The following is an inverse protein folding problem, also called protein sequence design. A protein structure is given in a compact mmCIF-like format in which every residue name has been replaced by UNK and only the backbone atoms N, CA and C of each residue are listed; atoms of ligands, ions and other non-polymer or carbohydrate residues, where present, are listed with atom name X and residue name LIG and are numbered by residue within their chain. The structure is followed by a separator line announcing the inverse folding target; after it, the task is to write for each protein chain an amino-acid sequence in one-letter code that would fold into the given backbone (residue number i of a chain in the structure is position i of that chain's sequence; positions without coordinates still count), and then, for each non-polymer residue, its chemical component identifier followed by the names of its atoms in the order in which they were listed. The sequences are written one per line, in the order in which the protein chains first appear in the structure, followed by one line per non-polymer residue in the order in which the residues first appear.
data_IF_822604511868
#
_entry.id   IF_822604511868
#
_cell.length_a   1.000
_cell.length_b   1.000
_cell.length_c   1.000
_cell.angle_alpha   90.00
_cell.angle_beta   90.00
_cell.angle_gamma   90.00
#
_symmetry.space_group_name_H-M   'P 1'
#
loop_
_entity.id
_entity.type
_entity.pdbx_description
1 polymer ?
#
# COMPACT_ATOMS: atom_id res chain seq x y z
N UNK A 1 -15.34 17.45 12.35
CA UNK A 1 -14.94 16.91 10.75
C UNK A 1 -16.32 15.87 10.79
N UNK A 2 -17.42 16.18 11.27
CA UNK A 2 -18.54 15.31 11.20
C UNK A 2 -19.36 15.90 10.68
N UNK A 3 -19.53 15.70 8.78
CA UNK A 3 -20.60 15.95 7.95
C UNK A 3 -21.23 14.99 8.41
N UNK A 4 -21.20 14.01 8.40
CA UNK A 4 -22.00 12.70 8.02
C UNK A 4 -22.38 12.16 9.36
N UNK A 5 -22.76 13.15 10.20
CA UNK A 5 -23.52 12.31 11.03
C UNK A 5 -22.90 10.94 11.96
N UNK A 6 -21.75 10.45 11.61
CA UNK A 6 -21.30 9.15 12.58
C UNK A 6 -20.38 9.91 13.12
N UNK A 7 -21.09 9.37 14.86
CA UNK A 7 -20.35 9.94 16.05
C UNK A 7 -19.00 8.99 16.87
N UNK A 8 -19.04 8.16 16.11
CA UNK A 8 -18.55 6.95 16.67
C UNK A 8 -16.92 6.81 16.04
N UNK A 9 -16.45 7.60 15.41
CA UNK A 9 -14.88 7.68 14.32
C UNK A 9 -13.92 8.45 14.93
N UNK A 10 -12.84 7.99 15.76
CA UNK A 10 -11.92 8.45 16.53
C UNK A 10 -10.41 8.76 15.60
N UNK A 11 -9.79 10.12 15.22
CA UNK A 11 -9.04 10.04 15.12
C UNK A 11 -8.04 9.92 15.68
N UNK A 12 -7.08 9.24 15.12
CA UNK A 12 -5.37 9.16 16.34
C UNK A 12 -4.24 9.72 14.75
N UNK A 13 -3.42 10.15 15.24
CA UNK A 13 -2.03 10.12 14.57
C UNK A 13 -1.15 9.19 14.70
N UNK A 14 -1.08 8.36 13.63
CA UNK A 14 -0.21 7.48 14.42
C UNK A 14 0.99 7.33 13.33
N UNK A 15 2.56 6.44 13.30
CA UNK A 15 3.15 5.52 12.31
C UNK A 15 2.44 4.34 12.29
N UNK A 16 2.51 3.55 11.17
CA UNK A 16 1.64 2.64 10.77
C UNK A 16 2.60 1.62 11.31
N UNK A 17 3.81 1.99 11.30
CA UNK A 17 4.68 0.33 11.74
C UNK A 17 4.69 0.49 13.32
N UNK A 18 4.47 1.56 13.52
CA UNK A 18 4.07 1.49 15.19
C UNK A 18 2.54 1.85 15.92
N UNK A 19 1.95 1.26 15.78
CA UNK A 19 0.50 1.89 16.31
C UNK A 19 0.72 1.78 18.06
N UNK A 20 0.14 3.34 18.68
CA UNK A 20 -0.16 3.13 20.16
C UNK A 20 -1.39 2.31 20.82
N UNK A 21 -1.82 1.25 19.98
CA UNK A 21 -2.92 0.23 20.58
C UNK A 21 -2.47 -1.27 21.34
N UNK A 22 -2.96 -1.51 21.66
CA UNK A 22 -2.82 -2.98 22.59
C UNK A 22 -3.04 -3.98 21.64
N UNK A 23 -2.11 -5.44 21.96
CA UNK A 23 -2.40 -6.36 21.30
C UNK A 23 -3.76 -6.87 21.46
N UNK A 24 -4.37 -7.00 20.26
CA UNK A 24 -5.79 -8.11 19.76
C UNK A 24 -6.68 -6.81 20.24
N UNK A 25 -6.79 -5.57 19.82
CA UNK A 25 -7.66 -4.60 20.24
C UNK A 25 -8.69 -4.44 18.79
N UNK A 26 -8.35 -5.21 18.08
CA UNK A 26 -9.10 -4.82 16.53
C UNK A 26 -9.80 -6.07 16.27
N UNK A 27 -10.88 -5.70 15.89
CA UNK A 27 -11.19 -6.77 14.33
C UNK A 27 -10.93 -6.96 13.43
N UNK A 28 -10.74 -5.87 12.48
CA UNK A 28 -10.39 -5.47 11.51
C UNK A 28 -9.64 -4.71 11.24
N UNK A 29 -8.17 -4.19 10.44
CA UNK A 29 -7.55 -3.83 9.79
C UNK A 29 -7.77 -3.35 8.52
N UNK A 30 -7.77 -1.87 8.20
CA UNK A 30 -7.94 -1.38 6.53
C UNK A 30 -6.79 -0.49 6.15
N UNK A 31 -6.18 -1.43 5.30
CA UNK A 31 -5.18 0.19 4.71
C UNK A 31 -5.53 0.57 3.41
N UNK A 32 -5.14 1.50 2.86
CA UNK A 32 -5.78 2.18 1.56
C UNK A 32 -4.58 2.72 1.03
N UNK A 33 -3.54 2.52 -0.31
CA UNK A 33 -2.94 3.09 -0.55
C UNK A 33 -1.17 3.69 0.32
N UNK A 34 -1.00 2.49 0.73
CA UNK A 34 -0.10 3.11 1.91
C UNK A 34 1.12 1.91 2.30
N UNK A 35 1.00 0.98 1.76
CA UNK A 35 2.24 0.11 1.95
C UNK A 35 3.60 0.73 1.20
N UNK A 36 2.79 0.74 -0.03
CA UNK A 36 3.80 0.97 -1.14
C UNK A 36 5.07 2.42 -0.53
N UNK A 37 4.02 3.06 0.25
CA UNK A 37 5.16 4.35 0.59
C UNK A 37 5.97 3.77 2.21
N UNK A 38 6.06 3.00 2.46
CA UNK A 38 6.75 2.84 4.51
C UNK A 38 8.10 2.21 3.97
N UNK A 39 8.70 2.58 4.89
CA UNK A 39 10.24 2.42 4.93
C UNK A 39 10.72 1.06 4.90
N UNK A 40 9.91 0.48 6.31
CA UNK A 40 9.68 -1.23 6.77
C UNK A 40 8.21 -1.71 6.29
N UNK A 41 7.85 -1.72 4.95
CA UNK A 41 6.56 -2.55 5.38
C UNK A 41 6.28 -3.86 5.59
N UNK A 42 7.21 -4.31 6.13
CA UNK A 42 7.31 -5.91 6.55
C UNK A 42 6.64 -5.42 8.51
N UNK A 43 7.63 -4.46 8.76
CA UNK A 43 7.11 -4.10 10.45
C UNK A 43 5.64 -3.36 10.17
N UNK A 44 5.53 -2.86 9.33
CA UNK A 44 3.75 -2.55 9.41
C UNK A 44 2.51 -3.87 9.04
N UNK A 45 3.04 -4.89 8.68
CA UNK A 45 2.36 -6.16 8.32
C UNK A 45 2.36 -6.48 9.93
N UNK A 46 3.51 -7.09 10.51
CA UNK A 46 3.94 -7.40 11.78
C UNK A 46 2.86 -6.52 12.80
N UNK A 47 3.31 -5.49 12.56
CA UNK A 47 2.19 -4.80 13.68
C UNK A 47 0.71 -4.45 13.84
N UNK A 48 0.19 -4.39 12.15
CA UNK A 48 -1.45 -4.95 12.09
C UNK A 48 -1.93 -6.17 12.48
N UNK A 49 -0.59 -7.01 12.28
CA UNK A 49 -1.41 -8.62 13.19
C UNK A 49 -1.21 -8.35 14.38
N UNK A 50 -0.12 -8.09 15.28
CA UNK A 50 -0.27 -7.71 16.74
C UNK A 50 -1.67 -6.80 17.02
N UNK A 51 -2.25 -6.18 16.73
CA UNK A 51 -3.12 -5.57 17.13
C UNK A 51 -4.88 -6.13 16.98
N UNK A 52 -4.20 -6.97 15.63
CA UNK A 52 -5.92 -7.71 15.43
C UNK A 52 -6.03 -8.75 16.21
N UNK A 53 -7.24 -8.85 17.00
CA UNK A 53 -7.72 -10.00 17.45
C UNK A 53 -7.55 -11.35 17.16
N UNK A 54 -7.32 -12.48 17.63
CA UNK A 54 -7.65 -13.96 16.98
C UNK A 54 -8.77 -14.16 16.68
N UNK A 55 -8.44 -14.68 14.51
CA UNK A 55 -9.34 -14.62 13.68
C UNK A 55 -10.05 -12.85 13.09
N UNK A 56 -9.03 -12.22 13.68
CA UNK A 56 -9.28 -10.71 13.19
C UNK A 56 -8.89 -10.52 11.62
N UNK A 57 -8.91 -9.49 10.83
CA UNK A 57 -9.08 -9.69 9.28
C UNK A 57 -7.93 -8.18 8.88
N UNK A 58 -7.37 -8.90 8.18
CA UNK A 58 -6.80 -7.96 7.52
C UNK A 58 -7.14 -7.37 6.13
N UNK A 59 -6.99 -6.58 5.57
CA UNK A 59 -7.73 -5.65 4.17
C UNK A 59 -6.36 -4.43 3.67
N UNK A 60 -5.72 -5.17 2.91
CA UNK A 60 -4.78 -4.20 1.75
C UNK A 60 -5.55 -3.70 0.62
N UNK A 61 -5.42 -2.53 0.15
CA UNK A 61 -6.13 -1.96 -1.07
C UNK A 61 -4.81 -1.16 -1.40
N UNK A 62 -3.81 -1.69 -2.49
CA UNK A 62 -2.94 -1.06 -2.99
C UNK A 62 -2.40 -0.89 -4.17
N UNK A 63 -1.30 -0.69 -4.98
CA UNK A 63 -0.84 -0.61 -6.02
C UNK A 63 0.77 -0.21 -6.22
N UNK A 64 1.22 -1.20 -7.58
CA UNK A 64 2.79 -0.87 -7.88
C UNK A 64 2.91 0.56 -8.20
N UNK A 65 2.90 1.68 -7.41
CA UNK A 65 2.92 3.06 -8.07
C UNK A 65 4.12 3.84 -8.48
N UNK A 66 5.61 3.21 -8.08
CA UNK A 66 6.93 3.56 -8.36
C UNK A 66 7.29 2.28 -8.83
N UNK A 67 6.83 1.07 -9.68
CA UNK A 67 7.55 0.04 -10.27
C UNK A 67 8.56 0.26 -11.38
N UNK A 68 7.51 1.55 -12.05
CA UNK A 68 8.17 2.33 -13.25
C UNK A 68 9.63 2.66 -13.36
N UNK A 69 9.72 2.89 -12.00
CA UNK A 69 11.49 3.45 -11.71
C UNK A 69 12.73 2.36 -12.30
N UNK A 70 12.46 1.44 -12.07
CA UNK A 70 13.14 0.39 -11.89
C UNK A 70 12.66 -1.48 -12.96
N UNK A 71 11.24 -0.94 -13.64
CA UNK A 71 10.70 -1.89 -14.26
C UNK A 71 10.30 -1.61 -15.62
N UNK A 72 10.86 -1.71 -16.74
CA UNK A 72 10.54 -1.26 -18.21
C UNK A 72 9.09 -1.41 -18.82
N UNK A 73 8.45 -2.73 -18.58
CA UNK A 73 7.59 -2.57 -18.86
C UNK A 73 6.42 -1.85 -17.90
N UNK A 74 6.89 -1.70 -16.67
CA UNK A 74 5.74 -0.58 -15.86
C UNK A 74 6.08 0.75 -16.13
N UNK A 75 7.30 1.29 -16.76
CA UNK A 75 7.59 2.83 -17.49
C UNK A 75 7.10 2.78 -18.84
N UNK A 76 6.55 1.85 -19.34
CA UNK A 76 6.04 1.82 -20.96
C UNK A 76 4.54 2.26 -20.76
N UNK A 77 3.98 1.86 -19.89
CA UNK A 77 2.16 2.28 -19.19
C UNK A 77 2.06 3.39 -18.55
N UNK A 78 3.28 4.00 -18.05
CA UNK A 78 3.33 5.70 -17.45
C UNK A 78 2.39 6.37 -18.76
N UNK A 79 1.50 7.26 -18.06
CA UNK A 79 0.89 8.25 -19.18
C UNK A 79 2.17 9.40 -19.55
N UNK A 80 2.43 9.50 -20.36
CA UNK A 80 3.31 10.70 -21.25
C UNK A 80 3.09 11.71 -20.15
N UNK A 81 3.56 12.46 -19.23
CA UNK A 81 3.48 13.32 -18.80
C UNK A 81 3.54 14.74 -19.61
N UNK A 82 2.74 15.33 -20.59
CA UNK A 82 2.71 16.54 -21.51
C UNK A 82 3.28 17.29 -20.64
N UNK A 83 4.76 17.81 -21.29
CA UNK A 83 4.48 19.50 -20.71
C UNK A 83 3.92 20.07 -20.63
N UNK A 84 2.52 20.03 -21.21
CA UNK A 84 1.92 21.56 -21.81
C UNK A 84 0.70 21.39 -20.44
N UNK A 85 0.82 20.34 -19.61
CA UNK A 85 0.13 20.32 -18.05
C UNK A 85 0.91 20.51 -16.90
N UNK A 86 0.46 22.32 -17.21
CA UNK A 86 0.80 23.05 -16.19
C UNK A 86 0.25 23.05 -14.46
N UNK A 87 0.89 22.00 -14.38
CA UNK A 87 0.77 21.97 -12.92
C UNK A 87 2.27 22.23 -11.97
N UNK A 88 2.36 23.45 -12.68
CA UNK A 88 3.60 24.24 -11.78
C UNK A 88 2.96 24.65 -10.41
N UNK A 89 2.81 23.64 -9.32
CA UNK A 89 2.64 24.21 -7.99
C UNK A 89 4.23 24.46 -7.72
N UNK A 90 3.82 26.02 -7.40
CA UNK A 90 4.50 27.08 -6.58
C UNK A 90 6.11 26.46 -6.67
N UNK A 91 6.63 26.27 -8.10
CA UNK A 91 8.05 25.84 -7.49
C UNK A 91 9.05 25.03 -7.34
N UNK A 92 8.13 23.69 -6.74
CA UNK A 92 8.34 22.27 -5.96
C UNK A 92 8.95 21.49 -7.48
N UNK A 93 10.19 20.96 -7.52
CA UNK A 93 10.39 20.17 -8.68
C UNK A 93 9.50 18.88 -8.82
N UNK A 94 9.01 18.95 -10.03
CA UNK A 94 8.08 17.63 -10.34
C UNK A 94 8.18 16.07 -9.85
N UNK A 95 9.85 16.02 -9.97
CA UNK A 95 10.40 14.90 -9.39
C UNK A 95 10.76 14.47 -7.68
N UNK A 96 10.43 15.33 -6.94
CA UNK A 96 10.80 15.03 -5.20
C UNK A 96 10.20 13.88 -5.16
N UNK A 97 8.85 13.57 -5.73
CA UNK A 97 8.38 12.29 -5.32
C UNK A 97 8.95 11.01 -5.71
N UNK A 98 9.33 11.07 -7.08
CA UNK A 98 10.23 9.79 -7.72
C UNK A 98 11.62 9.92 -7.03
N UNK A 99 12.35 10.86 -6.13
CA UNK A 99 13.67 10.63 -5.51
C UNK A 99 13.54 10.24 -4.24
N UNK A 100 12.39 10.57 -3.58
CA UNK A 100 11.71 9.68 -2.54
C UNK A 100 11.47 8.42 -2.68
N UNK A 101 10.89 8.06 -3.61
CA UNK A 101 10.32 6.49 -3.80
C UNK A 101 11.22 5.49 -4.49
N UNK A 102 12.43 6.63 -5.11
CA UNK A 102 13.97 5.41 -5.60
C UNK A 102 14.19 4.79 -4.06
N UNK A 103 14.45 5.90 -2.82
CA UNK A 103 14.89 4.36 -1.67
C UNK A 103 13.77 4.07 -1.29
N UNK A 104 12.10 4.04 -1.59
CA UNK A 104 11.39 2.68 -0.89
C UNK A 104 11.98 1.05 -1.50
N UNK A 105 11.54 0.15 -0.09
CA UNK A 105 11.76 -0.89 -0.90
C UNK A 105 10.82 -1.31 -1.60
N UNK A 106 9.72 -0.95 -1.78
CA UNK A 106 8.57 -1.51 -2.90
C UNK A 106 8.67 -0.66 -3.96
N UNK A 107 9.16 -0.22 -4.47
CA UNK A 107 9.66 0.51 -5.33
C UNK A 107 10.10 -0.03 -6.97
N UNK A 108 10.78 -1.87 -5.93
CA UNK A 108 11.65 -2.32 -6.63
C UNK A 108 10.79 -3.46 -6.66
N UNK A 109 10.07 -3.94 -6.36
CA UNK A 109 8.96 -5.17 -5.88
C UNK A 109 7.76 -5.01 -6.62
N UNK A 110 7.48 -5.93 -7.60
CA UNK A 110 6.20 -6.54 -8.32
C UNK A 110 5.38 -6.71 -6.89
N UNK A 111 4.42 -6.29 -6.91
CA UNK A 111 3.14 -6.95 -6.04
C UNK A 111 2.35 -7.39 -6.76
N UNK A 112 1.10 -8.02 -6.01
CA UNK A 112 1.08 -8.53 -4.78
C UNK A 112 1.71 -10.05 -4.23
N UNK A 113 2.78 -10.37 -5.27
CA UNK A 113 3.48 -11.82 -4.12
C UNK A 113 4.07 -11.33 -3.17
N UNK A 114 4.51 -10.69 -3.01
CA UNK A 114 5.90 -9.97 -2.37
C UNK A 114 4.76 -9.72 -0.62
N UNK A 115 3.69 -9.48 -0.81
CA UNK A 115 2.76 -9.35 0.12
C UNK A 115 2.36 -10.47 0.72
N UNK A 116 1.92 -11.84 -0.36
CA UNK A 116 1.32 -12.67 0.24
C UNK A 116 2.60 -13.26 0.90
N UNK A 117 3.91 -13.26 0.14
CA UNK A 117 4.86 -14.04 0.89
C UNK A 117 5.35 -13.33 2.64
N UNK A 118 5.25 -12.24 2.69
CA UNK A 118 5.69 -11.97 3.84
C UNK A 118 4.61 -12.52 4.76
N UNK A 119 2.79 -12.22 4.81
CA UNK A 119 1.96 -12.59 5.75
C UNK A 119 2.25 -14.26 5.78
N UNK A 120 2.71 -14.70 5.04
CA UNK A 120 3.08 -16.03 5.03
C UNK A 120 4.17 -16.58 6.10
N UNK A 121 5.27 -15.76 5.92
CA UNK A 121 6.20 -15.94 7.35
C UNK A 121 6.07 -14.93 8.60
N UNK A 122 4.96 -14.23 8.42
CA UNK A 122 4.08 -13.64 9.92
C UNK A 122 3.19 -14.29 10.59
N UNK A 123 3.02 -15.45 9.68
CA UNK A 123 2.01 -16.73 10.29
C UNK A 123 0.98 -16.23 10.11
N UNK A 124 0.12 -15.14 9.11
CA UNK A 124 -1.22 -15.38 8.70
C UNK A 124 -1.48 -16.05 8.17
N UNK A 125 -3.25 -16.21 8.06
CA UNK A 125 -4.10 -17.68 7.46
C UNK A 125 -4.97 -17.16 6.55
N UNK A 126 -5.21 -17.56 5.71
CA UNK A 126 -6.26 -17.39 4.46
C UNK A 126 -5.54 -16.07 3.51
N UNK A 127 -4.37 -16.07 3.99
CA UNK A 127 -3.57 -15.04 2.92
C UNK A 127 -4.19 -15.10 1.41
N UNK A 128 -5.08 -14.46 0.58
CA UNK A 128 -4.98 -14.14 -0.64
C UNK A 128 -4.90 -12.46 -1.63
N UNK A 129 -4.53 -12.95 -2.35
CA UNK A 129 -4.68 -11.98 -3.49
C UNK A 129 -5.72 -11.89 -4.59
N UNK A 130 -5.96 -10.07 -5.00
CA UNK A 130 -6.59 -9.98 -6.76
C UNK A 130 -6.62 -8.81 -7.11
N UNK A 131 -6.03 -9.30 -7.97
CA UNK A 131 -5.77 -7.68 -9.40
C UNK A 131 -7.01 -7.44 -9.54
N UNK A 132 -7.09 -5.97 -9.31
CA UNK A 132 -8.29 -5.07 -9.31
C UNK A 132 -8.37 -4.45 -10.91
N UNK A 133 -7.14 -4.63 -10.84
CA UNK A 133 -6.68 -3.47 -12.42
C UNK A 133 -5.35 -3.97 -13.42
N UNK A 134 -5.37 -4.67 -14.55
CA UNK A 134 -4.00 -4.82 -14.86
C UNK A 134 -4.08 -3.88 -15.97
N UNK A 135 -3.14 -3.39 -16.57
CA UNK A 135 -2.41 -2.79 -17.55
C UNK A 135 -1.25 -3.34 -18.50
N UNK A 136 -0.80 -2.69 -19.50
CA UNK A 136 -0.22 -3.32 -20.00
C UNK A 136 -0.39 -4.08 -21.17
N UNK A 137 1.07 -4.62 -22.56
CA UNK A 137 0.46 -5.95 -23.38
C UNK A 137 -0.25 -6.85 -22.44
N UNK A 138 -1.24 -7.39 -23.21
CA UNK A 138 -2.25 -8.55 -22.76
C UNK A 138 -2.60 -8.61 -21.03
N UNK A 139 -2.65 -6.95 -20.43
CA UNK A 139 -2.86 -7.42 -19.31
C UNK A 139 -2.14 -7.93 -18.41
N UNK A 140 -0.88 -7.84 -18.36
CA UNK A 140 -0.45 -8.70 -17.40
C UNK A 140 0.86 -8.07 -16.65
N UNK A 141 0.35 -6.29 -16.20
CA UNK A 141 1.02 -6.21 -15.01
C UNK A 141 0.15 -5.14 -14.39
N UNK A 142 0.04 -6.25 -12.95
CA UNK A 142 -0.50 -5.52 -11.75
C UNK A 142 -0.29 -4.10 -11.34
N UNK A 143 -1.24 -3.47 -12.20
CA UNK A 143 -1.50 -2.03 -11.09
C UNK A 143 -2.23 -1.91 -9.86
N UNK A 144 -3.33 -2.04 -9.88
CA UNK A 144 -4.12 -2.43 -8.36
C UNK A 144 -4.54 -3.46 -7.84
N UNK A 145 -4.21 -3.72 -6.67
CA UNK A 145 -5.02 -5.50 -6.43
C UNK A 145 -5.42 -5.13 -4.70
N UNK A 146 -6.09 -5.81 -4.44
CA UNK A 146 -5.96 -6.75 -2.35
C UNK A 146 -5.50 -7.40 -2.08
N UNK A 147 -5.22 -7.07 -0.76
CA UNK A 147 -4.52 -8.61 -0.24
C UNK A 147 -5.54 -8.66 0.77
N UNK A 148 -5.64 -9.83 1.42
CA UNK A 148 -6.87 -10.30 2.63
C UNK A 148 -5.79 -11.36 3.68
N UNK A 149 -5.68 -10.96 4.93
CA UNK A 149 -5.47 -12.21 5.89
C UNK A 149 -6.37 -12.20 6.89
N UNK A 150 -5.81 -13.32 7.35
CA UNK A 150 -6.72 -13.40 9.02
C UNK A 150 -5.44 -13.98 9.87
N UNK A 151 -5.57 -13.34 11.10
CA UNK A 151 -4.33 -13.37 11.93
C UNK A 151 -4.57 -14.79 12.30
#
# INVERSE_FOLDING_TARGET
LNRNGYHDVEFCRADAQHLPFADASFDAVVSRNLVWNLEDPEAAYKEWLRVLKPGGKLFVFDGNHYCYLYNAEYASIQPKVDASSNHVLLGIKTNVIDDIARDLPLSRQVRPQWDEEVLGRLKASAVKSEVLLWEGEKKRLPVRFSVTAVK
#
